data_IF_976093910150
#
_entry.id   IF_976093910150
#
_cell.length_a   1.000
_cell.length_b   1.000
_cell.length_c   1.000
_cell.angle_alpha   90.00
_cell.angle_beta   90.00
_cell.angle_gamma   90.00
#
_symmetry.space_group_name_H-M   'P 1'
#
loop_
_entity.id
_entity.type
_entity.pdbx_description
1 polymer ?
#
# COMPACT_ATOMS: atom_id res chain seq x y z
N UNK A 1 3.06 -6.40 4.11
CA UNK A 1 3.26 -7.35 5.09
C UNK A 1 2.79 -6.25 6.06
N UNK A 2 1.81 -6.90 7.00
CA UNK A 2 1.49 -5.40 8.14
C UNK A 2 1.85 -5.70 8.73
N UNK A 3 2.68 -4.23 9.26
CA UNK A 3 3.54 -4.56 10.85
C UNK A 3 2.73 -5.05 11.87
N UNK A 4 3.00 -6.37 12.67
CA UNK A 4 2.36 -6.92 13.48
C UNK A 4 1.75 -7.92 13.65
N UNK A 5 1.23 -8.91 12.80
CA UNK A 5 0.80 -9.95 12.13
C UNK A 5 1.11 -11.14 11.83
N UNK A 6 2.88 -10.58 11.10
CA UNK A 6 3.55 -11.79 11.00
C UNK A 6 3.34 -12.44 9.42
N UNK A 7 2.47 -11.99 9.06
CA UNK A 7 1.88 -12.80 7.47
C UNK A 7 1.54 -11.77 6.18
N UNK A 8 1.45 -12.74 5.36
CA UNK A 8 1.60 -11.86 4.07
C UNK A 8 0.15 -11.92 3.28
N UNK A 9 -0.35 -12.68 4.19
CA UNK A 9 -2.02 -13.25 3.73
C UNK A 9 -2.76 -13.62 4.90
N UNK A 10 -3.92 -12.90 4.84
CA UNK A 10 -5.37 -13.18 5.28
C UNK A 10 -6.46 -13.97 4.66
N UNK A 11 -7.09 -15.28 4.98
CA UNK A 11 -8.47 -15.40 4.76
C UNK A 11 -9.12 -14.52 5.24
N UNK A 12 -10.45 -14.13 4.60
CA UNK A 12 -11.47 -13.43 4.99
C UNK A 12 -13.03 -14.35 4.84
N UNK A 13 -13.78 -13.93 5.45
CA UNK A 13 -15.04 -14.74 5.27
C UNK A 13 -15.76 -14.08 4.33
N UNK A 14 -15.28 -13.11 3.82
CA UNK A 14 -16.55 -12.20 2.81
C UNK A 14 -16.49 -12.56 1.47
N UNK A 15 -16.61 -12.09 0.62
CA UNK A 15 -16.66 -11.88 -1.14
C UNK A 15 -15.52 -11.04 -1.10
N UNK A 16 -15.21 -10.49 -0.53
CA UNK A 16 -13.49 -9.61 -1.08
C UNK A 16 -12.46 -9.75 -0.91
N UNK A 17 -11.88 -9.98 -2.43
CA UNK A 17 -9.99 -10.22 -2.27
C UNK A 17 -9.81 -8.69 -2.25
N UNK A 18 -8.90 -8.32 -1.64
CA UNK A 18 -7.88 -7.34 -1.75
C UNK A 18 -6.27 -8.13 -1.74
N UNK A 19 -5.88 -7.60 -3.27
CA UNK A 19 -4.44 -8.67 -3.54
C UNK A 19 -3.49 -7.21 -4.06
N UNK A 20 -2.26 -7.30 -3.56
CA UNK A 20 -1.02 -6.99 -4.45
C UNK A 20 -0.63 -7.65 -5.76
N UNK A 21 -0.35 -6.34 -7.33
CA UNK A 21 -0.64 -7.44 -8.40
C UNK A 21 1.10 -6.82 -8.61
N UNK A 22 1.87 -7.40 -9.35
CA UNK A 22 3.11 -7.30 -9.63
C UNK A 22 3.29 -7.16 -11.42
N UNK A 23 3.58 -5.62 -11.75
CA UNK A 23 4.24 -5.83 -12.65
C UNK A 23 5.39 -6.48 -13.54
N UNK A 24 6.23 -6.41 -12.65
CA UNK A 24 7.89 -6.95 -12.47
C UNK A 24 8.50 -7.80 -13.93
N UNK A 25 7.04 -8.65 -14.08
CA UNK A 25 7.11 -9.36 -15.27
C UNK A 25 6.46 -9.45 -15.69
N UNK A 26 5.51 -8.73 -16.23
CA UNK A 26 4.43 -9.00 -16.85
C UNK A 26 3.07 -9.72 -16.75
N UNK A 27 3.46 -10.11 -15.29
CA UNK A 27 2.25 -10.82 -15.04
C UNK A 27 1.09 -10.13 -14.39
N UNK A 28 0.91 -8.94 -14.18
CA UNK A 28 -0.22 -8.36 -14.09
C UNK A 28 -1.23 -8.84 -14.97
N UNK A 29 -1.18 -9.06 -16.39
CA UNK A 29 -1.92 -9.31 -17.72
C UNK A 29 -2.57 -10.57 -17.10
N UNK A 30 -2.70 -11.38 -15.59
CA UNK A 30 -3.34 -12.47 -15.69
C UNK A 30 -4.26 -12.46 -15.01
N UNK A 31 -4.18 -11.23 -14.56
CA UNK A 31 -5.30 -10.71 -13.63
C UNK A 31 -6.53 -9.92 -13.92
N UNK A 32 -7.77 -10.46 -13.67
CA UNK A 32 -9.23 -10.08 -14.26
C UNK A 32 -9.47 -9.62 -13.11
N UNK A 33 -9.69 -8.62 -12.27
CA UNK A 33 -10.00 -7.64 -11.49
C UNK A 33 -11.38 -7.03 -11.23
N UNK A 34 -12.49 -6.96 -11.02
CA UNK A 34 -13.19 -6.04 -11.21
C UNK A 34 -13.00 -4.64 -10.71
N UNK A 35 -12.33 -3.96 -9.59
CA UNK A 35 -11.81 -2.70 -9.78
C UNK A 35 -10.19 -2.83 -9.36
N UNK A 36 -9.48 -1.98 -9.70
CA UNK A 36 -8.24 -1.62 -9.81
C UNK A 36 -8.00 -0.02 -9.02
N UNK A 37 -6.64 0.16 -8.22
CA UNK A 37 -5.74 1.25 -7.95
C UNK A 37 -4.65 1.35 -8.74
N UNK A 38 -4.45 1.94 -9.60
CA UNK A 38 -2.70 2.37 -9.96
C UNK A 38 -2.60 3.68 -9.53
N UNK A 39 -0.99 3.09 -8.54
CA UNK A 39 -0.37 4.65 -7.70
C UNK A 39 0.22 5.56 -8.53
N UNK A 40 1.19 5.04 -9.71
CA UNK A 40 1.91 5.77 -10.29
C UNK A 40 2.53 4.39 -11.57
N UNK A 41 3.20 5.45 -12.56
CA UNK A 41 3.74 4.39 -13.42
C UNK A 41 5.38 5.04 -13.58
N UNK A 42 6.68 4.50 -13.68
CA UNK A 42 7.76 4.79 -13.55
C UNK A 42 8.17 3.61 -14.63
N UNK A 43 8.98 3.76 -15.09
CA UNK A 43 10.49 2.45 -15.13
C UNK A 43 11.07 2.15 -14.10
N UNK A 44 10.77 0.74 -14.11
CA UNK A 44 11.41 -0.19 -12.69
C UNK A 44 11.34 -1.46 -14.16
N UNK A 45 12.26 -2.49 -13.28
CA UNK A 45 12.63 -3.88 -13.80
C UNK A 45 12.87 -3.49 -15.25
N UNK A 46 13.94 -3.09 -15.73
CA UNK A 46 14.86 -2.77 -16.98
C UNK A 46 14.63 -4.33 -17.82
N UNK A 47 15.47 -5.39 -16.54
CA UNK A 47 15.70 -6.26 -17.56
C UNK A 47 14.51 -6.73 -18.01
N UNK A 48 12.99 -6.73 -18.31
CA UNK A 48 11.87 -7.15 -18.32
C UNK A 48 11.81 -6.32 -19.79
N UNK A 49 11.23 -4.52 -18.78
CA UNK A 49 10.63 -3.92 -19.44
C UNK A 49 11.58 -2.76 -20.55
N UNK A 50 12.05 -2.12 -21.51
CA UNK A 50 12.90 -1.40 -22.44
C UNK A 50 13.12 -0.29 -22.20
N UNK A 51 11.67 0.37 -21.56
CA UNK A 51 10.95 2.03 -21.34
C UNK A 51 9.73 2.26 -20.69
N UNK A 52 9.50 3.59 -20.26
CA UNK A 52 8.79 3.67 -19.37
C UNK A 52 6.74 3.61 -20.26
N UNK A 53 7.34 3.83 -21.76
CA UNK A 53 6.10 3.28 -22.86
C UNK A 53 5.99 2.21 -22.55
N UNK A 54 6.45 1.01 -22.50
CA UNK A 54 6.16 -0.39 -22.32
C UNK A 54 5.47 -0.57 -21.02
N UNK A 55 5.76 -0.08 -19.98
CA UNK A 55 5.59 -0.01 -18.69
C UNK A 55 3.90 0.61 -18.93
N UNK A 56 3.56 1.43 -19.60
CA UNK A 56 2.76 2.49 -19.98
C UNK A 56 1.47 1.77 -20.37
N UNK A 57 1.74 1.05 -21.47
CA UNK A 57 1.54 -0.11 -22.33
C UNK A 57 0.36 -1.48 -21.52
N UNK A 58 1.25 -1.88 -20.51
CA UNK A 58 0.84 -3.17 -19.74
C UNK A 58 -0.20 -2.88 -18.84
N UNK A 59 0.12 -1.62 -18.41
CA UNK A 59 -0.96 -0.72 -17.35
C UNK A 59 -2.39 -0.34 -18.06
N UNK A 60 -2.46 0.24 -19.25
CA UNK A 60 -3.22 0.31 -20.32
C UNK A 60 -4.33 -0.40 -20.46
N UNK A 61 -3.27 -1.58 -20.66
CA UNK A 61 -3.79 -3.48 -21.17
C UNK A 61 -4.85 -3.47 -20.06
N UNK A 62 -4.05 -4.23 -18.64
CA UNK A 62 -4.63 -4.12 -17.89
C UNK A 62 -5.58 -3.85 -16.94
N UNK A 63 -5.92 -2.64 -17.16
CA UNK A 63 -6.67 -1.10 -16.97
C UNK A 63 -8.04 -1.38 -17.91
N UNK A 64 -7.78 -1.39 -18.98
CA UNK A 64 -8.68 -1.83 -20.32
C UNK A 64 -9.22 -3.26 -20.59
N UNK A 65 -9.14 -4.55 -19.47
CA UNK A 65 -9.57 -5.34 -19.62
C UNK A 65 -10.79 -5.09 -18.01
N UNK A 66 -10.57 -4.45 -17.40
CA UNK A 66 -11.92 -4.14 -16.45
C UNK A 66 -12.91 -4.35 -17.11
N UNK A 67 -14.06 -5.12 -16.34
CA UNK A 67 -15.58 -4.79 -16.88
C UNK A 67 -15.90 -3.73 -16.98
N UNK A 68 -17.04 -3.06 -17.67
CA UNK A 68 -18.03 -1.97 -17.92
C UNK A 68 -18.51 -1.51 -16.58
N UNK A 69 -19.11 -2.92 -16.02
CA UNK A 69 -19.86 -2.60 -14.73
C UNK A 69 -18.05 -2.33 -13.49
N UNK A 70 -17.31 -2.48 -13.52
CA UNK A 70 -16.14 -2.63 -12.65
C UNK A 70 -15.57 -0.74 -12.35
N UNK A 71 -14.46 -0.60 -11.63
CA UNK A 71 -13.83 0.37 -11.42
C UNK A 71 -12.53 0.85 -11.63
N UNK A 72 -11.70 1.85 -12.09
CA UNK A 72 -10.71 2.20 -11.80
C UNK A 72 -10.47 3.24 -11.00
N UNK A 73 -9.44 3.45 -9.70
CA UNK A 73 -9.27 4.36 -9.25
C UNK A 73 -7.65 4.63 -9.28
N UNK A 74 -7.54 6.31 -10.23
CA UNK A 74 -5.90 6.37 -10.66
C UNK A 74 -5.07 7.55 -10.19
N UNK A 75 -4.22 7.51 -9.89
CA UNK A 75 -3.86 8.60 -9.28
C UNK A 75 -3.62 10.06 -10.43
N UNK A 76 -3.90 10.96 -9.46
CA UNK A 76 -4.06 12.50 -10.67
C UNK A 76 -2.80 12.95 -10.54
N UNK A 77 -1.88 12.78 -9.76
CA UNK A 77 -0.61 13.11 -9.52
C UNK A 77 0.40 12.58 -10.47
N UNK A 78 -0.01 11.28 -11.06
CA UNK A 78 1.14 10.58 -12.04
C UNK A 78 -0.09 10.94 -13.31
N UNK A 79 1.02 11.54 -14.12
CA UNK A 79 0.21 11.76 -15.80
C UNK A 79 0.23 10.66 -16.37
N UNK A 80 0.72 9.53 -16.21
CA UNK A 80 0.80 7.95 -17.18
C UNK A 80 -0.54 7.27 -16.07
N UNK A 81 -0.52 7.23 -15.14
CA UNK A 81 -1.94 6.81 -14.38
C UNK A 81 -2.91 6.98 -14.87
N UNK A 82 -3.19 8.71 -14.42
CA UNK A 82 -3.98 9.66 -15.12
C UNK A 82 -4.74 9.44 -16.39
N UNK A 83 -3.79 8.88 -17.22
CA UNK A 83 -4.06 9.33 -18.87
C UNK A 83 -5.07 7.78 -19.59
N UNK A 84 -4.53 6.77 -18.21
CA UNK A 84 -5.39 5.57 -18.59
C UNK A 84 -6.89 5.56 -19.11
N UNK A 85 -7.42 4.75 -20.09
CA UNK A 85 -8.60 4.34 -20.43
C UNK A 85 -8.95 3.35 -19.70
N UNK A 86 -10.32 3.20 -19.66
CA UNK A 86 -11.16 2.29 -19.35
C UNK A 86 -12.19 1.91 -19.78
N UNK A 87 -12.83 1.03 -20.11
CA UNK A 87 -14.77 0.91 -20.38
C UNK A 87 -15.15 1.12 -18.92
N UNK A 88 -14.42 0.52 -17.62
CA UNK A 88 -14.95 0.62 -16.25
C UNK A 88 -15.89 2.50 -16.03
N UNK A 89 -16.13 1.93 -14.95
CA UNK A 89 -15.82 3.66 -14.12
C UNK A 89 -14.82 4.39 -14.28
N UNK A 90 -14.69 5.25 -14.24
CA UNK A 90 -13.22 6.00 -13.73
C UNK A 90 -13.11 7.10 -12.48
N UNK A 91 -12.54 6.69 -11.63
CA UNK A 91 -12.01 8.09 -10.63
C UNK A 91 -10.47 8.35 -10.18
N UNK A 92 -10.65 9.24 -9.82
CA UNK A 92 -9.18 9.53 -9.75
C UNK A 92 -8.80 10.53 -8.19
N UNK A 93 -7.54 10.54 -7.84
CA UNK A 93 -7.15 10.34 -6.22
C UNK A 93 -5.84 11.45 -6.04
N UNK A 94 -5.41 12.57 -5.36
CA UNK A 94 -4.30 12.71 -5.26
C UNK A 94 -4.22 14.18 -4.69
N UNK A 95 -3.22 15.27 -5.05
CA UNK A 95 -3.12 16.55 -4.72
C UNK A 95 -3.60 17.53 -5.57
N UNK A 96 -3.86 16.84 -7.09
CA UNK A 96 -4.36 17.88 -7.89
C UNK A 96 -5.07 18.32 -7.72
N UNK A 97 -5.66 19.40 -8.07
CA UNK A 97 -6.93 20.18 -8.15
C UNK A 97 -8.12 19.75 -9.03
N UNK A 98 -8.24 18.70 -9.77
CA UNK A 98 -8.99 17.84 -10.84
C UNK A 98 -9.30 17.00 -10.22
N UNK A 99 -8.56 16.39 -9.10
CA UNK A 99 -8.19 14.69 -8.42
C UNK A 99 -10.09 14.73 -8.38
N UNK A 100 -11.08 13.70 -8.58
CA UNK A 100 -12.01 13.17 -8.03
C UNK A 100 -12.63 13.87 -6.60
N UNK A 101 -11.11 12.73 -6.07
CA UNK A 101 -10.87 12.52 -4.04
C UNK A 101 -9.23 12.99 -4.00
N UNK A 102 -9.92 15.06 -3.50
CA UNK A 102 -8.37 15.52 -3.43
C UNK A 102 -7.95 15.75 -1.98
N UNK A 103 -6.93 15.48 -1.84
CA UNK A 103 -6.75 15.42 -0.36
C UNK A 103 -5.44 16.92 -0.31
N UNK A 104 -5.34 17.66 1.07
CA UNK A 104 -4.45 18.32 1.31
C UNK A 104 -3.30 17.73 1.93
N UNK A 105 -1.99 18.51 1.76
CA UNK A 105 -0.86 18.52 2.44
C UNK A 105 -0.62 18.39 3.76
N UNK A 106 -1.96 18.71 4.68
CA UNK A 106 -1.53 19.01 5.65
C UNK A 106 -1.24 17.86 6.96
N UNK A 107 -1.51 17.84 8.16
CA UNK A 107 -1.45 16.61 9.08
C UNK A 107 -2.45 17.37 10.91
N UNK A 108 -3.44 16.88 10.87
CA UNK A 108 -4.26 15.76 9.92
C UNK A 108 -4.66 16.36 8.53
N UNK A 109 -4.54 15.51 7.89
CA UNK A 109 -5.44 15.89 6.18
C UNK A 109 -6.89 15.55 5.70
N UNK A 110 -6.96 17.01 5.27
CA UNK A 110 -8.86 16.84 4.71
C UNK A 110 -8.80 15.89 3.09
N UNK A 111 -10.04 15.09 3.07
CA UNK A 111 -9.98 14.31 1.58
C UNK A 111 -11.25 15.22 1.59
N UNK A 112 -11.41 15.48 -0.11
CA UNK A 112 -12.36 16.34 -0.77
C UNK A 112 -13.00 15.49 -1.45
N UNK A 113 -14.22 15.43 -2.38
CA UNK A 113 -14.84 15.16 -3.16
C UNK A 113 -15.79 15.72 -3.72
N UNK A 114 -15.95 15.67 -5.39
CA UNK A 114 -16.34 17.03 -5.76
C UNK A 114 -16.54 18.27 -5.45
N UNK A 115 -14.94 18.94 -4.61
CA UNK A 115 -14.89 19.98 -4.29
C UNK A 115 -15.73 20.48 -2.50
N UNK A 116 -16.11 19.66 -1.99
CA UNK A 116 -16.83 19.13 -0.89
C UNK A 116 -15.84 18.46 0.07
N UNK A 117 -15.27 18.97 1.27
CA UNK A 117 -14.43 18.31 1.96
C UNK A 117 -15.43 17.47 2.96
N UNK A 118 -15.44 16.26 2.49
CA UNK A 118 -16.11 14.87 3.38
C UNK A 118 -15.25 14.52 4.57
N UNK A 119 -14.00 14.80 4.86
CA UNK A 119 -13.92 14.94 6.73
C UNK A 119 -12.26 14.93 6.79
N UNK A 120 -11.77 14.60 7.63
CA UNK A 120 -10.28 14.96 7.98
C UNK A 120 -9.71 13.16 8.56
N UNK A 121 -8.98 12.90 8.01
CA UNK A 121 -7.72 11.52 8.47
C UNK A 121 -6.99 12.15 9.26
N UNK A 122 -6.61 11.23 10.84
CA UNK A 122 -5.35 10.99 11.03
C UNK A 122 -4.48 9.84 10.61
N UNK A 123 -3.36 10.16 10.03
CA UNK A 123 -2.51 8.77 9.50
C UNK A 123 -1.43 8.92 10.25
N UNK A 124 -0.92 7.82 11.06
CA UNK A 124 0.22 7.57 11.31
C UNK A 124 1.78 7.67 10.58
N UNK A 125 0.90 7.29 9.49
CA UNK A 125 2.58 7.18 8.29
C UNK A 125 2.71 8.67 8.23
N UNK A 126 4.12 8.45 7.99
CA UNK A 126 4.51 10.13 7.20
C UNK A 126 5.15 10.11 5.84
N UNK A 127 5.22 11.70 5.31
CA UNK A 127 5.47 11.50 4.18
C UNK A 127 4.00 12.06 3.37
N UNK A 128 4.40 12.65 2.14
CA UNK A 128 3.17 12.72 1.08
C UNK A 128 2.54 11.57 0.29
N UNK A 129 3.90 11.01 0.07
CA UNK A 129 3.08 9.41 -0.95
C UNK A 129 2.21 8.61 -0.16
N UNK A 130 2.55 8.54 1.35
CA UNK A 130 1.60 7.81 2.54
C UNK A 130 0.27 8.64 2.31
N UNK A 131 -0.01 10.21 2.58
CA UNK A 131 -1.45 10.68 2.33
C UNK A 131 -2.04 10.38 1.00
N UNK A 132 -1.36 10.32 -0.28
CA UNK A 132 -1.59 10.29 -1.41
C UNK A 132 -2.07 8.52 -1.57
N UNK A 133 -1.13 7.72 -1.08
CA UNK A 133 -1.65 6.52 -0.88
C UNK A 133 -3.30 6.48 0.01
N UNK A 134 -3.28 6.29 0.85
CA UNK A 134 -4.88 6.56 2.05
C UNK A 134 -5.61 7.35 1.60
N UNK A 135 -5.33 7.88 0.29
CA UNK A 135 -6.40 9.01 0.00
C UNK A 135 -7.06 8.03 -1.16
N UNK A 136 -6.18 7.39 -2.13
CA UNK A 136 -6.71 5.89 -3.34
C UNK A 136 -7.22 5.01 -2.71
N UNK A 137 -6.41 4.20 -1.47
CA UNK A 137 -7.10 3.25 -0.56
C UNK A 137 -8.96 4.05 0.00
N UNK A 138 -8.89 5.22 0.14
CA UNK A 138 -10.47 5.97 0.75
C UNK A 138 -10.95 6.00 -0.25
N UNK A 139 -10.64 6.62 -1.56
CA UNK A 139 -11.59 6.77 -2.48
C UNK A 139 -12.11 5.63 -2.96
N UNK A 140 -11.61 3.95 -3.19
CA UNK A 140 -11.83 2.94 -3.64
C UNK A 140 -12.93 2.43 -2.64
N UNK A 141 -12.80 2.28 -1.23
CA UNK A 141 -13.50 1.88 -0.25
C UNK A 141 -15.43 3.01 -0.07
N UNK A 142 -14.85 4.35 -0.05
CA UNK A 142 -16.48 5.13 -0.83
C UNK A 142 -16.61 4.89 -1.54
N UNK A 143 -15.91 4.50 -2.97
CA UNK A 143 -17.08 4.14 -4.41
C UNK A 143 -17.80 2.08 -4.19
N UNK A 144 -17.41 1.83 -3.08
CA UNK A 144 -18.02 0.55 -2.67
C UNK A 144 -18.90 0.32 -1.45
N UNK A 145 -19.12 1.82 -1.37
CA UNK A 145 -20.22 1.73 -0.18
C UNK A 145 -19.43 2.05 0.96
N UNK A 146 -18.59 2.25 1.51
CA UNK A 146 -18.02 1.97 2.75
C UNK A 146 -18.27 3.85 3.31
N UNK A 147 -18.36 3.94 4.76
CA UNK A 147 -18.97 5.25 5.46
C UNK A 147 -17.45 6.27 5.80
N UNK A 148 -17.72 7.10 5.59
CA UNK A 148 -15.88 7.67 5.52
C UNK A 148 -15.84 7.85 6.96
N UNK A 149 -16.51 7.68 7.69
CA UNK A 149 -16.05 7.51 9.46
C UNK A 149 -15.24 6.14 9.94
N UNK A 150 -15.59 4.86 9.00
CA UNK A 150 -15.24 3.84 9.06
C UNK A 150 -14.07 3.54 8.55
N UNK A 151 -13.49 4.21 7.03
CA UNK A 151 -12.60 4.34 6.29
C UNK A 151 -11.52 5.38 7.05
N UNK A 152 -11.91 6.86 7.61
CA UNK A 152 -10.97 7.39 8.42
C UNK A 152 -10.56 6.64 9.65
N UNK A 153 -11.51 5.98 10.47
CA UNK A 153 -11.18 4.77 12.00
C UNK A 153 -10.43 4.03 11.18
N UNK A 154 -9.70 3.09 10.26
CA UNK A 154 -9.52 2.18 9.77
C UNK A 154 -8.13 2.63 9.60
N UNK A 155 -8.12 3.98 8.59
CA UNK A 155 -6.44 4.72 8.78
C UNK A 155 -5.55 4.98 9.70
N UNK A 156 -6.90 6.00 10.46
CA UNK A 156 -5.69 6.28 12.01
C UNK A 156 -5.08 4.66 12.40
N UNK A 157 -5.84 3.79 12.55
CA UNK A 157 -4.87 2.71 13.08
C UNK A 157 -4.53 1.55 12.16
N UNK A 158 -4.09 2.32 11.00
CA UNK A 158 -3.26 1.18 10.47
C UNK A 158 -1.94 1.37 10.86
N UNK A 159 -1.51 0.04 10.96
CA UNK A 159 0.23 0.08 11.57
C UNK A 159 1.26 0.31 11.32
N UNK A 160 1.07 0.20 9.72
CA UNK A 160 1.86 0.70 8.74
C UNK A 160 2.03 -0.59 8.15
N UNK A 161 2.92 -0.75 6.74
CA UNK A 161 3.38 -2.14 6.08
C UNK A 161 4.87 -2.08 6.72
N UNK A 162 5.55 -3.58 7.01
CA UNK A 162 7.17 -3.69 6.70
C UNK A 162 8.02 -3.34 5.93
N UNK A 163 8.99 -2.77 6.26
CA UNK A 163 9.88 -1.92 5.51
C UNK A 163 9.77 -0.81 4.24
N UNK A 164 8.41 -0.51 4.84
CA UNK A 164 7.75 1.12 4.44
C UNK A 164 7.93 1.94 5.41
N UNK A 165 9.34 3.16 5.66
CA UNK A 165 9.16 3.68 6.86
C UNK A 165 9.33 3.00 8.39
N UNK A 166 9.37 1.97 8.48
CA UNK A 166 8.61 0.74 9.90
C UNK A 166 10.12 1.24 11.04
N UNK A 167 9.70 1.71 11.96
CA UNK A 167 10.33 2.27 13.55
C UNK A 167 10.76 0.68 13.97
N UNK A 168 12.16 0.36 13.70
CA UNK A 168 12.71 -0.71 14.20
C UNK A 168 12.97 -0.59 15.56
N UNK A 169 12.82 0.74 15.99
CA UNK A 169 13.55 1.06 17.50
C UNK A 169 14.18 2.10 17.99
N UNK A 170 14.72 1.89 19.16
CA UNK A 170 15.88 2.99 19.11
C UNK A 170 17.01 2.23 19.51
N UNK A 171 18.39 2.86 18.52
CA UNK A 171 19.99 2.65 19.05
C UNK A 171 20.67 3.39 19.70
N UNK A 172 20.92 3.58 20.52
CA UNK A 172 21.51 4.64 21.50
C UNK A 172 21.16 5.97 21.79
N UNK A 173 19.34 6.47 21.90
CA UNK A 173 18.65 7.08 21.52
C UNK A 173 18.20 7.75 20.24
N UNK A 174 18.86 7.33 19.20
CA UNK A 174 18.43 7.25 17.86
C UNK A 174 17.27 6.69 17.34
N UNK A 175 16.72 7.11 16.48
CA UNK A 175 15.50 6.11 16.21
C UNK A 175 16.04 5.46 14.77
N UNK A 176 15.95 4.33 14.46
CA UNK A 176 16.42 3.58 13.18
C UNK A 176 15.01 3.03 12.81
N UNK A 177 15.04 3.51 11.70
CA UNK A 177 13.91 3.16 10.27
C UNK A 177 14.30 2.02 9.37
N UNK A 178 13.87 0.93 8.72
CA UNK A 178 14.03 0.41 7.99
C UNK A 178 12.82 0.43 6.89
N UNK A 179 13.45 0.41 5.47
CA UNK A 179 12.88 1.27 4.36
C UNK A 179 13.29 0.51 3.14
N UNK A 180 12.36 0.08 2.42
CA UNK A 180 12.03 -0.86 1.33
C UNK A 180 12.90 0.31 -0.32
N UNK A 181 12.64 1.78 -0.36
CA UNK A 181 12.82 2.30 -1.45
C UNK A 181 14.15 2.10 -2.11
N UNK A 182 13.84 1.66 -3.70
CA UNK A 182 15.03 1.12 -4.49
C UNK A 182 15.07 2.59 -5.36
N UNK A 183 14.06 2.48 -5.73
CA UNK A 183 14.08 3.76 -6.78
C UNK A 183 14.73 5.00 -6.31
N UNK A 184 14.64 5.77 -7.41
CA UNK A 184 15.01 7.12 -6.73
C UNK A 184 14.23 8.33 -6.24
N UNK A 185 12.68 7.79 -6.76
CA UNK A 185 11.54 8.47 -6.39
C UNK A 185 10.85 8.49 -5.05
N UNK A 186 11.50 7.07 -4.55
CA UNK A 186 11.22 5.76 -3.33
C UNK A 186 12.22 6.55 -2.53
N UNK A 187 13.59 6.42 -3.26
CA UNK A 187 14.41 7.20 -1.89
C UNK A 187 14.33 8.77 -1.64
N UNK A 188 13.98 9.73 -2.44
CA UNK A 188 13.55 10.55 -2.33
C UNK A 188 12.40 11.10 -1.53
N UNK A 189 11.07 10.05 -1.17
CA UNK A 189 10.22 9.79 -0.70
C UNK A 189 10.45 9.93 1.15
N UNK A 190 11.15 8.40 1.24
CA UNK A 190 11.61 8.19 1.91
C UNK A 190 12.30 9.51 2.82
N UNK A 191 13.40 10.20 2.26
CA UNK A 191 14.25 10.91 2.84
C UNK A 191 13.54 12.08 3.45
N UNK A 192 12.45 12.61 2.84
CA UNK A 192 11.06 13.72 2.80
C UNK A 192 10.45 13.45 4.15
N UNK A 193 10.14 12.13 4.36
CA UNK A 193 9.30 11.46 5.38
C UNK A 193 10.18 11.26 6.60
N UNK A 194 11.65 11.01 6.33
CA UNK A 194 12.48 11.24 7.72
C UNK A 194 12.15 12.48 8.01
N UNK A 195 12.79 13.44 6.96
CA UNK A 195 13.16 14.84 7.51
C UNK A 195 12.08 15.27 8.34
N UNK A 196 10.31 15.01 8.13
CA UNK A 196 9.34 15.17 9.23
C UNK A 196 9.27 14.39 10.29
N UNK A 197 10.24 13.00 10.78
CA UNK A 197 10.20 12.54 11.98
C UNK A 197 11.51 13.33 12.41
N UNK A 198 12.36 14.05 12.71
CA UNK A 198 13.54 14.35 13.01
C UNK A 198 13.06 15.52 14.38
N UNK A 199 11.37 15.91 14.09
CA UNK A 199 11.09 16.66 15.52
C UNK A 199 10.11 15.80 16.43
N UNK A 200 10.16 14.42 16.40
CA UNK A 200 9.74 13.93 17.69
C UNK A 200 10.08 12.58 17.76
N UNK A 201 11.12 12.01 18.18
CA UNK A 201 11.74 11.05 19.07
C UNK A 201 10.79 10.34 19.98
N UNK A 202 9.83 8.88 19.87
CA UNK A 202 9.12 9.50 20.43
C UNK A 202 9.68 9.03 22.32
N UNK A 203 9.13 9.65 23.11
CA UNK A 203 9.64 9.36 24.53
C UNK A 203 9.21 8.22 25.22
N UNK A 204 8.84 6.96 24.47
CA UNK A 204 7.57 5.95 25.25
C UNK A 204 8.86 4.96 25.75
N UNK A 205 10.18 4.89 25.01
CA UNK A 205 11.17 3.61 24.83
C UNK A 205 12.21 3.28 26.22
N UNK A 206 11.94 4.41 27.11
CA UNK A 206 12.78 4.13 28.12
C UNK A 206 12.61 2.88 29.07
N UNK A 207 11.54 3.10 29.11
CA UNK A 207 11.02 1.61 29.74
C UNK A 207 11.75 0.01 29.84
N UNK A 208 12.31 -0.21 28.45
CA UNK A 208 12.66 -1.88 28.04
C UNK A 208 14.51 -1.97 28.47
N UNK A 209 14.90 -1.36 29.29
CA UNK A 209 16.69 -1.58 29.13
C UNK A 209 17.23 -1.76 30.32
N UNK A 210 16.35 -1.82 31.61
CA UNK A 210 16.95 -2.24 32.61
C UNK A 210 16.87 -3.16 33.25
N UNK A 211 16.21 -4.69 32.18
CA UNK A 211 16.68 -5.68 33.07
C UNK A 211 17.73 -6.85 32.03
N UNK A 212 17.98 -6.66 31.33
CA UNK A 212 19.49 -7.36 30.68
C UNK A 212 20.71 -7.42 31.32
N UNK A 213 20.54 -7.18 32.58
CA UNK A 213 21.91 -8.35 32.57
C UNK A 213 22.18 -9.37 33.15
N UNK A 214 22.71 -10.34 32.68
CA UNK A 214 23.66 -11.48 32.99
C UNK A 214 22.76 -12.74 33.20
N UNK A 215 22.62 -13.70 32.16
CA UNK A 215 23.00 -15.15 32.38
C UNK A 215 23.19 -15.55 30.79
N UNK A 216 24.60 -16.46 30.58
CA UNK A 216 24.96 -16.95 29.64
C UNK A 216 24.52 -18.62 30.70
N UNK A 217 24.28 -19.84 29.71
CA UNK A 217 25.00 -20.72 29.25
C UNK A 217 24.32 -21.31 28.31
N UNK A 218 25.24 -22.25 27.72
CA UNK A 218 25.77 -23.41 26.60
C UNK A 218 24.31 -24.39 26.36
N UNK A 219 23.91 -24.45 25.19
CA UNK A 219 23.43 -26.06 24.73
C UNK A 219 22.70 -26.12 23.52
N UNK A 220 23.38 -26.88 22.37
CA UNK A 220 22.93 -27.14 21.45
C UNK A 220 22.16 -28.52 21.46
N UNK A 221 20.54 -28.55 20.89
CA UNK A 221 20.24 -30.24 20.33
C UNK A 221 19.92 -29.95 18.99
N UNK A 222 19.86 -31.09 18.27
CA UNK A 222 19.83 -31.56 17.24
C UNK A 222 18.15 -32.36 17.49
N UNK A 223 17.40 -31.89 16.27
CA UNK A 223 16.44 -33.15 16.19
C UNK A 223 15.65 -32.31 14.95
N UNK A 224 15.79 -32.91 13.58
CA UNK A 224 14.89 -33.95 12.47
C UNK A 224 13.43 -33.64 12.55
N UNK A 225 13.60 -33.71 11.14
CA UNK A 225 12.34 -33.99 9.58
C UNK A 225 11.03 -35.02 10.30
N UNK A 226 9.88 -34.38 10.04
CA UNK A 226 8.65 -35.35 9.49
C UNK A 226 7.92 -34.52 8.34
N UNK A 227 7.56 -35.09 7.24
CA UNK A 227 6.75 -34.44 6.55
C UNK A 227 5.36 -35.27 6.97
N UNK A 228 4.56 -34.87 6.47
CA UNK A 228 2.87 -35.10 6.20
C UNK A 228 1.99 -34.34 5.34
N UNK A 229 1.59 -35.11 4.11
CA UNK A 229 1.29 -34.89 3.06
C UNK A 229 -0.33 -34.91 3.62
N UNK A 230 -1.51 -34.15 2.65
CA UNK A 230 -2.75 -34.55 2.37
C UNK A 230 -3.47 -33.74 1.28
N UNK A 231 -4.38 -34.03 0.45
CA UNK A 231 -5.14 -34.33 -0.99
C UNK A 231 -6.21 -33.55 -0.57
N UNK A 232 -6.44 -32.89 -2.10
CA UNK A 232 -7.73 -32.92 -2.70
C UNK A 232 -9.16 -32.21 -2.07
N UNK A 233 -9.09 -30.55 -2.71
CA UNK A 233 -10.90 -30.61 -3.04
C UNK A 233 -10.97 -29.47 -4.36
N UNK A 234 -11.58 -30.19 -5.26
CA UNK A 234 -12.25 -29.53 -6.51
C UNK A 234 -13.47 -28.68 -6.21
N UNK A 235 -13.40 -27.51 -6.21
CA UNK A 235 -14.49 -26.29 -6.23
C UNK A 235 -14.55 -25.31 -7.17
N UNK A 236 -15.28 -25.00 -8.28
CA UNK A 236 -15.49 -23.95 -9.08
C UNK A 236 -16.22 -23.02 -8.49
N UNK A 237 -15.60 -22.08 -8.20
CA UNK A 237 -16.33 -20.70 -8.06
C UNK A 237 -15.77 -19.57 -8.12
N UNK A 238 -16.70 -18.66 -9.40
CA UNK A 238 -16.45 -16.99 -10.25
C UNK A 238 -15.70 -16.31 -9.05
N UNK A 239 -14.59 -15.63 -9.42
CA UNK A 239 -14.12 -14.94 -8.37
C UNK A 239 -14.33 -13.12 -9.04
N UNK A 240 -13.82 -12.24 -7.71
CA UNK A 240 -14.26 -10.85 -8.28
C UNK A 240 -12.78 -10.35 -7.26
N UNK A 241 -12.02 -9.88 -7.36
CA UNK A 241 -11.01 -9.46 -7.21
C UNK A 241 -10.65 -7.75 -7.09
N UNK A 242 -10.40 -7.22 -6.10
CA UNK A 242 -9.99 -5.73 -5.94
C UNK A 242 -8.03 -6.26 -5.89
N UNK A 243 -7.67 -4.67 -6.86
CA UNK A 243 -6.39 -4.96 -7.17
C UNK A 243 -5.73 -3.34 -6.50
N UNK A 244 -4.31 -3.35 -5.78
CA UNK A 244 -3.36 -2.42 -5.75
C UNK A 244 -2.11 -2.55 -6.19
N UNK A 245 -1.75 -1.45 -7.34
CA UNK A 245 -0.69 -1.88 -7.67
C UNK A 245 0.27 -0.94 -7.29
N UNK A 246 1.68 -0.84 -6.84
CA UNK A 246 2.16 -0.41 -6.37
C UNK A 246 3.87 -0.28 -6.83
N UNK A 247 4.21 0.27 -7.52
CA UNK A 247 5.97 0.56 -7.72
C UNK A 247 6.54 1.19 -6.66
#
# INVERSE_FOLDING_TARGET
>A
MLVGDGSHSRAGGSKWLVAEVDESDGSLLLHHPKRAIVTNIELDHTDHFPNVEAVQALFAEFIGKLPADGLAVLCADDARARSLTTPARKVTYGFDESADYRCDESRPFTIHHGGRAIGRVNLRQRGRHNIQNATGAAAMALEIGVHFEEVASALERFPGAHRRLELLGLFQGAAVYDDYGHHPTEVRATIQAARELRHRIPRASRTRLASARATSPTGCPTARTSAASRTRARRSRTWLDLTTCSC
#
